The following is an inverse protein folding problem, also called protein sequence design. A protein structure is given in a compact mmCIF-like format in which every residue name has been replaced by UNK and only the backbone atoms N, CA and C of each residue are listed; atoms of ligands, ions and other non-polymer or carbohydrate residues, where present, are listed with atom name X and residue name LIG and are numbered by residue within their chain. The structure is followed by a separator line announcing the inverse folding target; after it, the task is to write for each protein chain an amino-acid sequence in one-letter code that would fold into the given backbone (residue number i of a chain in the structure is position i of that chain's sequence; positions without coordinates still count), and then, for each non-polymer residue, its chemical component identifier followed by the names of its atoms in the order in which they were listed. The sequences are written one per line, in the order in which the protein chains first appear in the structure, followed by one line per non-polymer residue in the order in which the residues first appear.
data_IF_987433261143
#
_entry.id   IF_987433261143
#
_cell.length_a   1.000
_cell.length_b   1.000
_cell.length_c   1.000
_cell.angle_alpha   90.00
_cell.angle_beta   90.00
_cell.angle_gamma   90.00
#
_symmetry.space_group_name_H-M   'P 1'
#
loop_
_entity.id
_entity.type
_entity.pdbx_description
1 polymer ?
#
# COMPACT_ATOMS: atom_id res chain seq x y z
N UNK A 1 27.60 28.71 -66.34
CA UNK A 1 26.13 28.52 -65.58
C UNK A 1 26.23 27.08 -66.07
N UNK A 2 26.43 26.37 -64.49
CA UNK A 2 25.25 25.80 -63.93
C UNK A 2 24.24 25.08 -64.32
N UNK A 3 24.09 24.00 -64.35
CA UNK A 3 23.66 23.54 -63.16
C UNK A 3 24.11 21.98 -62.93
N UNK A 4 25.09 21.92 -62.24
CA UNK A 4 25.33 20.58 -61.43
C UNK A 4 24.20 20.22 -61.15
N UNK A 5 23.32 19.27 -61.18
CA UNK A 5 22.17 18.52 -60.44
C UNK A 5 22.94 17.23 -60.26
N UNK A 6 23.84 17.38 -59.16
CA UNK A 6 24.34 16.68 -58.46
C UNK A 6 23.54 15.52 -57.98
N UNK A 7 23.79 14.04 -58.41
CA UNK A 7 22.62 12.73 -57.99
C UNK A 7 22.45 12.57 -56.08
N UNK A 8 21.07 13.12 -56.04
CA UNK A 8 20.70 12.80 -54.75
C UNK A 8 20.35 11.52 -54.99
N UNK A 9 21.63 10.78 -54.54
CA UNK A 9 21.81 9.15 -54.42
C UNK A 9 20.60 9.43 -53.01
N UNK A 10 20.53 7.78 -52.83
CA UNK A 10 19.56 7.17 -51.92
C UNK A 10 20.37 7.19 -50.13
N UNK A 11 21.79 8.02 -50.45
CA UNK A 11 22.91 7.79 -49.27
C UNK A 11 22.59 9.53 -48.78
N UNK A 12 21.75 10.33 -48.49
CA UNK A 12 21.95 11.49 -48.55
C UNK A 12 21.72 12.20 -47.17
N UNK A 13 21.40 11.55 -46.19
CA UNK A 13 21.09 12.24 -44.80
C UNK A 13 21.25 12.24 -43.89
N UNK A 14 22.23 12.06 -43.26
CA UNK A 14 23.14 11.77 -42.05
C UNK A 14 22.62 12.65 -40.57
N UNK A 15 22.30 14.09 -41.01
CA UNK A 15 21.42 15.10 -40.33
C UNK A 15 20.18 14.33 -40.02
N UNK A 16 19.19 13.80 -40.77
CA UNK A 16 18.08 13.10 -40.55
C UNK A 16 18.49 12.02 -40.02
N UNK A 17 19.27 10.86 -39.94
CA UNK A 17 19.46 9.79 -39.20
C UNK A 17 19.91 10.26 -37.58
N UNK A 18 20.39 11.21 -37.53
CA UNK A 18 20.94 11.57 -36.26
C UNK A 18 19.90 12.27 -35.58
N UNK A 19 18.82 12.98 -36.23
CA UNK A 19 18.15 13.63 -35.63
C UNK A 19 16.52 12.70 -34.98
N UNK A 20 16.37 11.58 -36.10
CA UNK A 20 15.62 10.19 -35.94
C UNK A 20 16.27 9.66 -34.47
N UNK A 21 17.71 9.36 -34.48
CA UNK A 21 18.08 8.67 -33.34
C UNK A 21 17.66 9.37 -32.07
N UNK A 22 18.13 11.02 -32.30
CA UNK A 22 17.54 12.12 -31.10
C UNK A 22 16.36 11.85 -30.51
N UNK A 23 15.21 11.80 -31.66
CA UNK A 23 13.75 11.69 -31.47
C UNK A 23 13.33 10.04 -31.07
N UNK A 24 14.28 9.10 -30.88
CA UNK A 24 13.72 7.97 -30.53
C UNK A 24 14.36 8.12 -28.99
N UNK A 25 15.14 8.35 -28.36
CA UNK A 25 15.90 8.89 -27.28
C UNK A 25 14.68 9.66 -26.44
N UNK A 26 14.15 10.45 -27.09
CA UNK A 26 13.34 11.47 -26.47
C UNK A 26 12.30 10.88 -25.89
N UNK A 27 11.62 10.27 -27.36
CA UNK A 27 10.17 8.78 -27.09
C UNK A 27 10.59 8.24 -25.85
N UNK A 28 11.42 7.48 -26.09
CA UNK A 28 12.10 6.77 -24.55
C UNK A 28 12.09 6.95 -23.37
N UNK A 29 12.92 7.97 -23.61
CA UNK A 29 12.44 9.24 -22.62
C UNK A 29 10.98 9.27 -21.24
N UNK A 30 10.51 9.66 -22.71
CA UNK A 30 9.01 9.84 -22.32
C UNK A 30 8.01 8.95 -22.05
N UNK A 31 8.14 7.83 -22.56
CA UNK A 31 7.01 7.01 -22.23
C UNK A 31 7.43 5.85 -21.43
N UNK A 32 9.10 5.37 -21.78
CA UNK A 32 10.02 4.77 -20.60
C UNK A 32 9.17 4.37 -19.08
N UNK A 33 9.38 5.32 -18.38
CA UNK A 33 9.06 5.48 -17.13
C UNK A 33 7.55 5.25 -16.57
N UNK A 34 6.61 4.74 -17.91
CA UNK A 34 5.51 4.65 -17.88
C UNK A 34 5.21 2.62 -18.20
N UNK A 35 6.37 2.26 -18.08
CA UNK A 35 6.50 1.18 -18.15
C UNK A 35 7.34 0.23 -17.44
N UNK A 36 8.40 1.09 -17.18
CA UNK A 36 10.20 0.39 -16.65
C UNK A 36 9.91 0.82 -15.24
N UNK A 37 10.91 -0.30 -14.73
CA UNK A 37 11.02 -0.13 -12.91
C UNK A 37 11.88 1.44 -12.91
N UNK A 38 11.79 2.02 -12.27
CA UNK A 38 12.97 3.15 -11.55
C UNK A 38 14.24 2.28 -11.25
N UNK A 39 15.05 3.07 -12.05
CA UNK A 39 16.46 2.67 -12.07
C UNK A 39 17.44 3.82 -11.13
N UNK A 40 18.49 3.77 -10.41
CA UNK A 40 19.03 4.65 -9.74
C UNK A 40 19.79 5.57 -11.30
N UNK A 41 20.01 7.18 -10.78
CA UNK A 41 20.60 7.63 -11.73
C UNK A 41 22.07 7.63 -12.60
N UNK A 42 22.91 7.02 -11.99
CA UNK A 42 24.22 6.62 -12.33
C UNK A 42 23.90 5.17 -13.65
N UNK A 43 23.13 4.71 -13.24
CA UNK A 43 22.32 3.39 -14.08
C UNK A 43 21.55 3.90 -15.29
N UNK A 44 21.04 5.32 -15.10
CA UNK A 44 20.17 5.27 -16.46
C UNK A 44 21.15 6.39 -16.94
N UNK A 45 22.09 7.23 -16.52
CA UNK A 45 23.16 7.71 -17.49
C UNK A 45 23.98 6.86 -18.18
N UNK A 46 24.37 5.68 -17.79
CA UNK A 46 24.96 4.89 -18.41
C UNK A 46 24.40 4.46 -19.42
N UNK A 47 22.79 3.52 -19.28
CA UNK A 47 21.77 2.95 -20.10
C UNK A 47 21.50 3.71 -21.15
N UNK A 48 21.26 5.04 -20.72
CA UNK A 48 21.33 6.12 -21.97
C UNK A 48 22.27 6.68 -22.69
N UNK A 49 23.27 6.76 -22.61
CA UNK A 49 24.39 7.10 -23.08
C UNK A 49 25.18 5.85 -24.18
N UNK A 50 24.55 4.63 -23.45
CA UNK A 50 24.87 3.50 -23.86
C UNK A 50 23.74 3.09 -25.79
N UNK A 51 22.47 3.68 -25.07
CA UNK A 51 21.60 3.58 -26.37
C UNK A 51 21.49 4.97 -27.17
N UNK A 52 22.32 5.94 -26.67
CA UNK A 52 23.17 7.09 -27.46
C UNK A 52 23.92 6.12 -28.84
N UNK A 53 25.12 5.47 -28.20
CA UNK A 53 25.98 4.80 -28.76
C UNK A 53 25.18 3.19 -29.73
N UNK A 54 24.74 2.74 -29.51
CA UNK A 54 23.95 2.15 -30.37
C UNK A 54 23.29 2.30 -31.35
N UNK A 55 22.47 3.63 -31.37
CA UNK A 55 21.73 4.68 -32.19
C UNK A 55 22.78 5.00 -33.55
N UNK A 56 24.00 5.47 -32.64
CA UNK A 56 24.81 6.31 -33.37
C UNK A 56 25.60 5.07 -34.70
N UNK A 57 25.56 3.52 -33.87
CA UNK A 57 26.14 2.71 -34.67
C UNK A 57 25.38 2.58 -35.82
N UNK A 58 24.21 1.96 -35.30
CA UNK A 58 23.03 1.58 -36.92
C UNK A 58 23.29 3.14 -37.63
N UNK A 59 23.27 4.08 -37.08
CA UNK A 59 22.86 5.49 -38.02
C UNK A 59 24.38 5.03 -38.97
N UNK A 60 25.47 4.99 -38.29
CA UNK A 60 26.75 4.70 -38.94
C UNK A 60 26.82 3.47 -40.11
N UNK A 61 26.57 2.42 -39.47
CA UNK A 61 26.36 1.34 -40.43
C UNK A 61 25.25 2.09 -41.78
N UNK A 62 24.27 2.62 -41.79
CA UNK A 62 23.09 2.55 -42.92
C UNK A 62 23.90 4.21 -43.55
N UNK A 63 24.26 5.27 -43.01
CA UNK A 63 24.08 6.31 -43.47
C UNK A 63 25.75 6.96 -43.70
N UNK A 64 26.74 7.43 -42.24
CA UNK A 64 27.27 7.95 -41.69
C UNK A 64 29.18 7.35 -41.98
N UNK A 65 28.94 6.13 -42.79
CA UNK A 65 30.30 5.49 -42.61
C UNK A 65 31.33 6.35 -43.72
N UNK A 66 30.30 6.99 -45.01
CA UNK A 66 31.45 7.67 -46.04
C UNK A 66 31.79 9.15 -45.63
N UNK A 67 30.82 9.66 -44.24
CA UNK A 67 31.33 11.17 -43.72
C UNK A 67 32.44 11.37 -42.96
N UNK A 68 32.67 12.74 -43.34
CA UNK A 68 34.16 13.16 -42.86
C UNK A 68 34.23 13.08 -41.24
N UNK A 69 35.58 12.64 -40.75
CA UNK A 69 35.96 12.45 -39.36
C UNK A 69 35.05 13.35 -38.27
N UNK A 70 34.98 14.90 -38.35
CA UNK A 70 34.20 15.85 -37.80
C UNK A 70 32.85 15.35 -37.65
N UNK A 71 31.90 14.97 -38.67
CA UNK A 71 30.72 14.48 -38.45
C UNK A 71 30.81 13.14 -37.68
N UNK A 72 31.43 12.47 -37.67
CA UNK A 72 31.71 11.11 -36.74
C UNK A 72 31.79 11.61 -35.46
N UNK A 73 32.53 12.26 -35.53
CA UNK A 73 32.91 12.03 -33.59
C UNK A 73 31.87 13.65 -32.93
N UNK A 74 31.19 14.09 -34.32
CA UNK A 74 30.12 14.97 -34.04
C UNK A 74 28.68 14.75 -33.33
N UNK A 75 28.27 13.61 -34.77
CA UNK A 75 27.04 12.83 -34.45
C UNK A 75 27.26 11.76 -32.99
N UNK A 76 28.20 11.51 -32.92
CA UNK A 76 28.56 10.66 -31.97
C UNK A 76 28.33 11.40 -30.44
N UNK A 77 29.17 12.24 -30.36
CA UNK A 77 29.25 13.23 -29.23
C UNK A 77 27.73 13.27 -28.98
N UNK A 78 26.85 14.12 -30.05
CA UNK A 78 25.39 14.60 -29.58
C UNK A 78 24.48 13.54 -29.25
N UNK A 79 24.74 12.08 -29.81
CA UNK A 79 23.50 10.55 -29.60
C UNK A 79 24.35 10.48 -27.84
N UNK A 80 25.68 10.52 -28.01
CA UNK A 80 25.35 9.83 -26.32
C UNK A 80 25.32 10.75 -25.16
N UNK A 81 25.22 12.83 -25.79
CA UNK A 81 24.81 13.67 -24.94
C UNK A 81 23.52 13.49 -24.58
N UNK A 82 22.56 13.75 -25.81
CA UNK A 82 21.26 13.45 -26.05
C UNK A 82 20.68 12.47 -25.53
N UNK A 83 21.16 11.26 -25.48
CA UNK A 83 20.63 9.75 -24.57
C UNK A 83 21.06 9.95 -23.05
N UNK A 84 22.30 10.92 -22.37
CA UNK A 84 22.31 10.95 -20.85
C UNK A 84 21.17 11.95 -20.58
N UNK A 85 21.02 13.05 -21.30
CA UNK A 85 19.64 13.95 -21.44
C UNK A 85 18.73 13.05 -20.78
N UNK A 86 18.43 12.41 -22.07
CA UNK A 86 16.91 11.40 -22.24
C UNK A 86 16.92 10.61 -20.54
N UNK A 87 17.97 10.17 -19.96
CA UNK A 87 18.17 8.97 -19.30
C UNK A 87 17.74 10.40 -17.79
N UNK A 88 18.15 11.84 -17.95
CA UNK A 88 17.80 12.70 -16.62
C UNK A 88 16.60 13.07 -16.75
N UNK A 89 15.93 13.24 -17.90
CA UNK A 89 14.64 13.43 -18.19
C UNK A 89 13.58 12.36 -17.60
N UNK A 90 14.18 11.08 -17.91
CA UNK A 90 13.17 9.68 -17.25
C UNK A 90 13.43 9.43 -15.97
N UNK A 91 14.72 9.85 -15.52
CA UNK A 91 14.97 10.21 -13.45
C UNK A 91 14.03 11.07 -13.38
N UNK A 92 13.57 11.94 -13.59
CA UNK A 92 12.55 13.60 -13.14
C UNK A 92 11.50 13.02 -13.42
N UNK A 93 11.10 12.41 -14.45
CA UNK A 93 9.54 11.69 -14.24
C UNK A 93 9.69 10.32 -12.90
N UNK A 94 10.31 9.35 -12.96
CA UNK A 94 10.05 8.60 -11.64
C UNK A 94 10.00 9.75 -10.46
N UNK A 95 10.94 10.69 -10.02
CA UNK A 95 10.95 11.35 -9.05
C UNK A 95 9.59 11.99 -9.16
N UNK A 96 9.12 12.20 -9.68
CA UNK A 96 7.77 13.19 -9.43
C UNK A 96 6.67 11.80 -9.63
N UNK A 97 6.49 10.84 -10.23
CA UNK A 97 5.85 9.88 -9.87
C UNK A 97 5.71 9.58 -8.49
N UNK A 98 7.04 9.48 -8.10
CA UNK A 98 7.26 8.75 -6.68
C UNK A 98 7.06 9.75 -5.60
N UNK A 99 7.20 10.86 -5.86
CA UNK A 99 6.01 12.19 -4.85
C UNK A 99 4.75 12.50 -4.96
N UNK A 100 4.51 11.86 -6.30
CA UNK A 100 3.04 12.03 -5.71
C UNK A 100 2.29 10.56 -5.32
N UNK A 101 3.37 9.26 -5.45
CA UNK A 101 2.27 8.36 -4.78
C UNK A 101 2.86 8.54 -3.29
N UNK A 102 3.86 8.97 -2.71
CA UNK A 102 4.37 9.76 -1.25
C UNK A 102 3.37 10.58 -0.50
N UNK A 103 3.00 11.38 -1.34
CA UNK A 103 2.06 12.51 -1.49
C UNK A 103 0.77 11.80 -0.75
N UNK A 104 0.20 11.40 -0.83
CA UNK A 104 -0.93 10.42 -0.93
C UNK A 104 -1.03 10.30 0.78
N UNK A 105 0.32 9.54 1.63
CA UNK A 105 0.31 9.61 2.57
C UNK A 105 0.94 10.34 3.48
N UNK A 106 1.42 11.82 3.24
CA UNK A 106 1.68 12.70 3.72
C UNK A 106 0.18 13.95 3.76
N UNK A 107 -0.63 13.15 3.27
CA UNK A 107 -2.31 13.91 2.93
C UNK A 107 -3.01 13.40 3.64
N UNK A 108 -2.95 12.14 4.24
CA UNK A 108 -4.07 11.19 5.08
C UNK A 108 -4.63 12.14 6.12
N UNK A 109 -5.51 12.05 6.19
CA UNK A 109 -6.41 12.58 7.31
C UNK A 109 -6.85 11.32 8.42
N UNK A 110 -7.21 11.50 9.85
CA UNK A 110 -7.98 10.50 10.23
C UNK A 110 -9.44 11.02 10.48
N UNK A 111 -10.52 10.61 10.33
CA UNK A 111 -12.16 11.20 10.65
C UNK A 111 -12.12 10.61 12.36
N UNK A 112 -13.78 11.50 12.49
CA UNK A 112 -13.62 11.42 13.73
C UNK A 112 -13.47 9.67 14.78
N UNK A 113 -14.04 9.09 14.19
CA UNK A 113 -13.89 7.67 14.40
C UNK A 113 -12.76 6.78 14.42
N UNK A 114 -11.15 7.69 13.95
CA UNK A 114 -9.95 7.78 13.46
C UNK A 114 -9.54 6.81 12.39
N UNK A 115 -10.96 6.34 11.64
CA UNK A 115 -10.22 6.07 10.67
C UNK A 115 -9.41 6.23 9.53
N UNK A 116 -8.55 6.15 8.66
CA UNK A 116 -8.01 6.84 8.26
C UNK A 116 -8.52 6.76 6.29
N UNK A 117 -8.68 8.40 5.97
CA UNK A 117 -9.11 8.72 5.08
C UNK A 117 -7.81 9.07 4.06
N UNK A 118 -8.08 8.69 2.86
CA UNK A 118 -6.97 9.22 1.75
C UNK A 118 -7.41 10.45 1.21
N UNK A 119 -6.63 10.82 0.43
CA UNK A 119 -7.22 12.31 -0.29
C UNK A 119 -7.50 11.55 -1.68
N UNK A 120 -8.11 12.42 -2.17
CA UNK A 120 -8.66 11.98 -3.70
C UNK A 120 -8.14 11.64 -4.61
N UNK A 121 -8.34 10.42 -5.32
CA UNK A 121 -7.38 9.86 -6.63
C UNK A 121 -5.74 8.73 -6.00
N UNK A 122 -6.20 9.08 -4.85
CA UNK A 122 -5.04 8.59 -3.83
C UNK A 122 -4.69 6.70 -4.48
N UNK A 123 -5.54 6.13 -4.96
CA UNK A 123 -5.14 4.99 -5.54
C UNK A 123 -4.67 5.33 -6.76
N UNK A 124 -4.67 6.13 -7.85
CA UNK A 124 -4.12 6.67 -8.90
C UNK A 124 -2.47 7.26 -8.79
N UNK A 125 -2.19 7.84 -7.64
CA UNK A 125 -1.09 8.50 -7.81
C UNK A 125 0.13 8.00 -7.31
N UNK A 126 0.72 6.21 -7.11
CA UNK A 126 0.98 5.03 -7.40
C UNK A 126 0.85 4.09 -7.13
N UNK A 127 1.82 3.00 -7.17
CA UNK A 127 1.79 1.81 -6.91
C UNK A 127 1.73 1.74 -5.56
N UNK A 128 2.18 2.44 -4.65
CA UNK A 128 2.51 1.88 -3.15
C UNK A 128 0.67 2.55 -2.26
N UNK A 129 0.75 3.74 -2.84
CA UNK A 129 -0.89 4.52 -2.65
C UNK A 129 -2.09 3.28 -3.33
N UNK A 130 -1.81 2.57 -4.42
CA UNK A 130 -2.94 1.72 -4.97
C UNK A 130 -2.75 0.39 -3.25
N UNK A 131 -1.63 0.23 -3.37
CA UNK A 131 -2.03 -0.79 -2.26
C UNK A 131 -2.53 -0.96 -1.13
N UNK A 132 -2.23 0.17 -0.65
CA UNK A 132 -2.36 0.55 0.36
C UNK A 132 -3.98 1.22 1.09
N UNK A 133 -4.33 1.70 -0.44
CA UNK A 133 -5.93 2.11 -0.46
C UNK A 133 -7.25 0.70 -0.85
N UNK A 134 -6.32 -0.33 -1.40
CA UNK A 134 -7.00 -1.58 -1.15
C UNK A 134 -6.73 -2.43 -0.25
N UNK A 135 -5.91 -2.22 0.84
CA UNK A 135 -5.70 -3.04 2.01
C UNK A 135 -6.72 -2.16 3.23
N UNK A 136 -7.03 -0.69 3.25
CA UNK A 136 -7.74 0.00 3.89
C UNK A 136 -9.28 -0.72 3.15
N UNK A 137 -9.95 -0.97 1.96
CA UNK A 137 -10.80 -1.26 1.56
C UNK A 137 -11.12 -2.81 2.15
N UNK A 138 -10.23 -3.56 2.41
CA UNK A 138 -9.92 -4.83 2.22
C UNK A 138 -10.15 -5.38 3.80
N UNK A 139 -9.68 -4.09 4.70
CA UNK A 139 -9.84 -4.22 6.43
C UNK A 139 -11.35 -3.40 6.51
N UNK A 140 -11.55 -2.89 5.88
CA UNK A 140 -13.19 -2.72 6.16
C UNK A 140 -14.06 -3.37 5.93
N UNK A 141 -14.17 -4.36 4.78
CA UNK A 141 -14.78 -5.08 4.27
C UNK A 141 -14.59 -6.32 5.42
N UNK A 142 -13.53 -6.59 5.87
CA UNK A 142 -13.32 -7.71 6.92
C UNK A 142 -14.14 -7.59 8.26
N UNK A 143 -14.21 -5.92 8.87
CA UNK A 143 -15.03 -5.85 9.95
C UNK A 143 -16.19 -5.91 9.48
N UNK A 144 -17.11 -6.15 8.50
CA UNK A 144 -18.41 -6.14 8.30
C UNK A 144 -18.62 -6.82 8.59
N UNK A 145 -17.71 -8.05 7.91
CA UNK A 145 -17.47 -9.92 7.95
C UNK A 145 -18.09 -10.07 8.98
N UNK A 146 -16.82 -9.58 9.79
CA UNK A 146 -16.70 -10.26 11.04
C UNK A 146 -18.00 -10.14 12.43
N UNK A 147 -18.20 -8.51 11.85
CA UNK A 147 -19.48 -7.65 12.73
C UNK A 147 -20.61 -8.76 12.73
N UNK A 148 -21.04 -9.02 11.06
CA UNK A 148 -22.04 -9.50 10.55
C UNK A 148 -22.28 -10.91 11.04
N UNK A 149 -21.30 -11.92 11.43
CA UNK A 149 -21.40 -12.87 11.88
C UNK A 149 -21.26 -13.25 13.21
N UNK A 150 -20.77 -12.19 13.84
CA UNK A 150 -21.28 -11.80 15.27
C UNK A 150 -22.67 -11.89 15.57
N UNK A 151 -22.99 -10.71 14.32
CA UNK A 151 -24.63 -10.58 14.29
C UNK A 151 -25.60 -11.88 14.31
N UNK A 152 -25.08 -12.93 13.72
CA UNK A 152 -25.88 -13.70 12.79
C UNK A 152 -25.73 -14.81 14.02
N UNK A 153 -24.72 -14.86 14.55
CA UNK A 153 -24.41 -15.60 15.97
C UNK A 153 -25.74 -15.40 17.37
N UNK A 154 -26.13 -13.70 16.79
CA UNK A 154 -26.61 -13.47 18.38
C UNK A 154 -25.90 -12.90 19.13
N UNK A 155 -24.23 -12.66 19.42
CA UNK A 155 -23.46 -11.92 20.25
C UNK A 155 -24.10 -11.16 21.16
N UNK A 156 -25.02 -10.25 20.36
CA UNK A 156 -25.68 -9.22 21.21
C UNK A 156 -26.62 -9.96 22.36
N UNK A 157 -27.00 -11.02 22.17
CA UNK A 157 -28.30 -11.40 22.91
C UNK A 157 -28.03 -11.74 24.29
N UNK A 158 -26.85 -12.04 24.18
CA UNK A 158 -25.78 -12.67 25.15
C UNK A 158 -25.58 -11.65 26.56
N UNK A 159 -25.66 -10.37 26.39
CA UNK A 159 -25.36 -9.39 26.81
C UNK A 159 -26.61 -8.81 27.67
N UNK A 160 -27.64 -9.20 27.18
CA UNK A 160 -29.36 -8.79 27.70
C UNK A 160 -30.59 -10.32 28.07
N UNK A 161 -30.36 -10.11 29.57
CA UNK A 161 -31.26 -11.37 29.37
C UNK A 161 -32.90 -11.34 28.74
N UNK A 162 -33.24 -10.07 28.61
CA UNK A 162 -34.58 -9.64 27.73
C UNK A 162 -34.28 -10.39 26.82
N UNK A 163 -33.43 -9.69 25.68
CA UNK A 163 -33.37 -10.05 24.25
C UNK A 163 -32.78 -11.56 24.27
N UNK A 164 -32.38 -12.21 25.19
CA UNK A 164 -31.58 -13.70 25.09
C UNK A 164 -33.24 -14.38 25.48
N UNK A 165 -34.39 -14.14 26.05
CA UNK A 165 -35.59 -14.54 26.56
C UNK A 165 -36.25 -14.39 24.99
N UNK A 166 -36.52 -13.47 24.44
CA UNK A 166 -37.07 -13.19 22.82
C UNK A 166 -36.73 -14.09 22.09
N UNK A 167 -35.25 -14.35 22.26
CA UNK A 167 -34.31 -14.91 21.21
C UNK A 167 -33.65 -15.69 20.99
N UNK A 168 -33.53 -16.55 22.79
CA UNK A 168 -32.77 -18.33 22.62
C UNK A 168 -31.77 -18.99 21.83
N UNK A 169 -31.94 -18.55 20.75
CA UNK A 169 -31.18 -19.22 19.66
C UNK A 169 -29.42 -19.04 19.80
N UNK A 170 -29.00 -18.20 20.40
CA UNK A 170 -27.55 -17.51 20.41
C UNK A 170 -27.13 -18.62 21.73
N UNK A 171 -27.84 -18.99 22.46
CA UNK A 171 -27.35 -20.24 23.88
C UNK A 171 -27.93 -21.35 23.17
N UNK A 172 -28.41 -21.89 22.21
CA UNK A 172 -29.12 -23.12 21.68
C UNK A 172 -27.98 -23.80 20.94
N UNK A 173 -27.04 -23.13 20.12
CA UNK A 173 -25.92 -23.60 19.39
C UNK A 173 -24.29 -22.79 19.75
N UNK A 174 -23.89 -23.17 21.33
CA UNK A 174 -22.47 -22.04 21.08
C UNK A 174 -21.25 -22.84 20.65
N UNK A 175 -21.80 -24.32 19.51
CA UNK A 175 -20.44 -24.25 18.79
C UNK A 175 -20.30 -23.70 17.30
N UNK A 176 -21.69 -22.79 16.91
CA UNK A 176 -21.41 -21.73 16.00
C UNK A 176 -20.37 -20.59 16.13
N UNK A 177 -19.76 -20.42 17.01
CA UNK A 177 -18.77 -19.65 17.46
C UNK A 177 -17.43 -19.86 16.67
N UNK A 178 -17.05 -21.56 16.53
CA UNK A 178 -15.65 -22.24 15.39
C UNK A 178 -16.13 -21.38 14.22
N UNK A 179 -16.97 -21.22 13.53
CA UNK A 179 -16.41 -20.26 12.01
C UNK A 179 -16.32 -18.85 12.36
N UNK A 180 -16.58 -18.26 13.00
CA UNK A 180 -16.20 -17.08 13.03
C UNK A 180 -14.43 -17.00 13.36
N UNK A 181 -14.35 -17.86 14.44
CA UNK A 181 -12.55 -18.18 14.85
C UNK A 181 -11.78 -18.24 13.55
N UNK A 182 -12.66 -18.88 12.91
CA UNK A 182 -11.89 -19.70 11.45
C UNK A 182 -11.71 -18.25 10.93
N UNK A 183 -12.79 -17.83 10.35
CA UNK A 183 -13.19 -16.62 9.91
C UNK A 183 -11.88 -15.40 10.34
N UNK A 184 -11.55 -14.86 11.96
CA UNK A 184 -10.98 -13.80 11.82
C UNK A 184 -9.47 -14.68 11.43
N UNK A 185 -9.08 -15.65 11.83
CA UNK A 185 -7.72 -16.38 11.45
C UNK A 185 -7.94 -16.32 10.10
N UNK A 186 -8.26 -16.36 9.00
CA UNK A 186 -8.36 -16.22 7.59
C UNK A 186 -7.77 -14.93 7.08
N UNK A 187 -8.73 -13.67 8.02
CA UNK A 187 -8.72 -12.68 7.90
C UNK A 187 -7.26 -11.63 8.28
N UNK A 188 -6.70 -12.63 9.35
CA UNK A 188 -5.61 -11.97 9.66
C UNK A 188 -4.66 -12.44 8.72
N UNK A 189 -4.42 -13.97 8.27
CA UNK A 189 -3.41 -14.10 7.32
C UNK A 189 -3.71 -13.14 6.11
N UNK A 190 -4.70 -12.85 5.55
CA UNK A 190 -5.26 -11.77 4.64
C UNK A 190 -4.32 -10.63 4.69
N UNK A 191 -4.26 -10.16 5.96
CA UNK A 191 -3.78 -8.75 6.64
C UNK A 191 -2.53 -9.17 6.35
N UNK A 192 -1.57 -10.04 6.87
CA UNK A 192 -0.32 -10.33 6.93
C UNK A 192 0.06 -10.06 5.40
N UNK A 193 -0.70 -11.15 4.32
CA UNK A 193 -0.27 -10.80 2.96
C UNK A 193 -0.04 -9.50 2.53
N UNK A 194 -1.25 -8.66 2.66
CA UNK A 194 -1.40 -7.31 2.30
C UNK A 194 -0.06 -6.44 2.52
N UNK A 195 -0.12 -6.60 3.85
CA UNK A 195 1.35 -5.41 4.67
C UNK A 195 2.32 -6.14 3.81
N UNK A 196 2.46 -7.52 3.74
CA UNK A 196 4.07 -7.86 3.33
C UNK A 196 4.22 -7.46 2.00
N UNK A 197 3.33 -7.41 1.11
CA UNK A 197 3.34 -6.90 -0.54
C UNK A 197 3.27 -5.38 -0.48
N UNK A 198 3.06 -4.39 0.91
CA UNK A 198 3.08 -3.78 0.39
C UNK A 198 3.92 -2.75 1.27
N UNK A 199 5.05 -3.67 2.18
CA UNK A 199 6.77 -3.46 2.85
C UNK A 199 7.34 -3.97 1.51
N UNK A 200 7.07 -4.40 0.35
CA UNK A 200 8.10 -5.09 -0.78
C UNK A 200 8.00 -3.52 -1.26
N UNK A 201 6.80 -3.06 -1.75
CA UNK A 201 6.19 -2.13 -2.90
C UNK A 201 6.58 -0.92 -2.36
N UNK A 202 6.91 -0.72 -1.31
CA UNK A 202 7.33 0.34 -0.29
C UNK A 202 9.07 0.54 -0.40
N UNK A 203 9.55 -1.02 -0.71
CA UNK A 203 11.47 -1.06 -0.12
C UNK A 203 11.65 -1.06 -1.64
N UNK A 204 11.12 -1.64 -2.79
CA UNK A 204 11.35 -1.34 -4.39
C UNK A 204 10.69 0.18 -4.71
N UNK A 205 10.20 1.33 -4.32
CA UNK A 205 9.80 2.64 -4.88
C UNK A 205 11.05 3.73 -5.00
N UNK A 206 10.73 4.27 -5.76
CA UNK A 206 11.78 5.34 -5.55
C UNK A 206 12.18 6.61 -4.78
N UNK A 207 11.59 6.16 -3.77
CA UNK A 207 11.09 6.90 -2.80
C UNK A 207 12.76 7.35 -2.12
N UNK A 208 12.58 8.77 -1.54
CA UNK A 208 14.07 9.17 0.15
C UNK A 208 13.86 8.40 1.05
N UNK A 209 14.49 8.01 1.53
CA UNK A 209 14.66 6.83 2.96
C UNK A 209 13.84 7.06 3.66
N UNK A 210 13.56 8.69 4.03
CA UNK A 210 12.80 9.07 4.89
C UNK A 210 11.62 9.06 4.69
N UNK A 211 10.85 9.16 3.71
CA UNK A 211 9.65 8.80 3.29
C UNK A 211 9.18 7.35 3.39
N UNK A 212 10.42 6.49 2.98
CA UNK A 212 9.66 4.91 2.88
C UNK A 212 9.74 4.71 3.96
N UNK A 213 10.34 5.09 5.10
CA UNK A 213 10.39 5.16 6.91
C UNK A 213 8.93 4.97 7.09
N UNK A 214 8.63 6.55 6.88
CA UNK A 214 7.13 7.21 6.92
C UNK A 214 6.45 5.99 6.74
N UNK A 215 6.01 6.24 5.47
CA UNK A 215 4.72 5.32 4.93
C UNK A 215 5.30 3.53 5.71
N UNK A 216 6.41 3.16 5.84
CA UNK A 216 5.91 2.10 6.13
C UNK A 216 5.58 1.88 7.71
N UNK A 217 5.67 3.27 8.47
CA UNK A 217 5.06 3.11 9.37
C UNK A 217 3.77 3.45 9.66
N UNK A 218 3.19 3.93 8.52
CA UNK A 218 1.57 4.13 8.39
C UNK A 218 0.72 2.63 8.10
N UNK A 219 1.99 2.03 7.62
CA UNK A 219 1.19 0.53 6.84
C UNK A 219 1.63 -0.68 8.01
N UNK A 220 2.18 -0.11 8.98
CA UNK A 220 2.44 -0.60 10.18
C UNK A 220 3.22 -2.34 9.90
N UNK A 221 3.58 -3.49 10.73
CA UNK A 221 4.16 -4.16 11.13
C UNK A 221 3.68 -5.72 9.79
N UNK A 222 4.53 -5.95 9.36
CA UNK A 222 4.43 -7.38 8.42
C UNK A 222 4.21 -8.45 9.10
N UNK A 223 4.87 -8.31 9.86
CA UNK A 223 5.06 -9.33 10.44
C UNK A 223 4.16 -10.53 11.41
N UNK A 224 3.43 -9.45 12.21
CA UNK A 224 2.21 -9.73 13.45
C UNK A 224 1.07 -9.40 13.08
N UNK A 225 -0.30 -9.84 13.38
CA UNK A 225 -1.56 -8.78 13.50
C UNK A 225 -2.01 -8.97 14.80
N UNK A 226 -2.07 -7.64 16.12
CA UNK A 226 -2.07 -7.43 16.99
C UNK A 226 -4.10 -7.67 17.43
N UNK A 227 -4.48 -7.63 16.06
CA UNK A 227 -6.15 -7.50 16.65
C UNK A 227 -6.33 -9.11 16.17
N UNK A 228 -5.85 -10.31 15.64
CA UNK A 228 -6.14 -11.26 15.97
C UNK A 228 -6.34 -11.86 17.28
N UNK A 229 -5.45 -11.76 18.18
CA UNK A 229 -4.80 -12.31 19.44
C UNK A 229 -6.25 -11.45 19.86
N UNK A 230 -6.80 -10.21 20.18
CA UNK A 230 -7.40 -9.93 20.83
C UNK A 230 -9.18 -10.32 20.28
N UNK A 231 -9.23 -10.55 18.91
CA UNK A 231 -10.33 -11.15 18.23
C UNK A 231 -10.74 -12.86 19.36
N UNK A 232 -9.50 -12.98 19.12
CA UNK A 232 -9.67 -14.69 20.07
C UNK A 232 -10.28 -14.65 21.05
N UNK A 233 -9.55 -14.03 21.33
CA UNK A 233 -9.69 -14.02 23.34
C UNK A 233 -11.34 -13.26 23.54
N UNK A 234 -11.87 -11.97 22.74
CA UNK A 234 -13.27 -11.96 22.84
C UNK A 234 -14.16 -12.98 22.31
N UNK A 235 -14.03 -14.39 21.59
CA UNK A 235 -14.60 -15.22 21.05
C UNK A 235 -15.02 -16.20 22.11
N UNK A 236 -13.28 -16.29 22.48
CA UNK A 236 -13.58 -17.31 23.58
C UNK A 236 -14.36 -16.92 24.81
N UNK A 237 -14.13 -15.65 25.16
CA UNK A 237 -14.94 -15.32 26.48
C UNK A 237 -16.17 -15.32 26.20
N UNK A 238 -16.55 -15.25 24.91
CA UNK A 238 -18.09 -15.13 24.39
C UNK A 238 -18.56 -16.74 23.73
N UNK A 239 -17.65 -17.50 23.99
CA UNK A 239 -17.98 -18.97 23.67
C UNK A 239 -18.52 -19.76 25.43
N UNK A 240 -17.49 -18.92 26.12
CA UNK A 240 -17.45 -19.48 27.45
C UNK A 240 -18.66 -18.82 27.89
N UNK A 241 -19.21 -17.36 27.98
CA UNK A 241 -20.47 -16.86 28.05
C UNK A 241 -21.28 -17.49 27.67
N UNK A 242 -21.32 -18.14 26.83
CA UNK A 242 -22.16 -18.58 25.74
C UNK A 242 -23.27 -19.99 26.73
N UNK A 243 -22.08 -21.13 26.94
CA UNK A 243 -21.95 -22.51 27.53
C UNK A 243 -22.76 -21.92 29.04
N UNK A 244 -22.17 -20.70 29.33
CA UNK A 244 -22.72 -20.33 31.10
C UNK A 244 -24.07 -20.01 30.93
N UNK A 245 -24.56 -19.45 29.58
CA UNK A 245 -25.98 -19.20 29.96
C UNK A 245 -26.93 -19.93 28.78
N UNK A 246 -26.36 -21.03 28.52
CA UNK A 246 -27.05 -22.43 28.41
C UNK A 246 -27.46 -23.33 29.50
N UNK A 247 -26.87 -22.83 30.77
CA UNK A 247 -27.16 -23.87 31.84
C UNK A 247 -28.56 -23.33 32.32
N UNK A 248 -28.85 -21.97 31.99
CA UNK A 248 -30.77 -21.98 32.07
C UNK A 248 -30.28 -21.60 33.82
N UNK A 249 -29.36 -21.65 34.11
CA UNK A 249 -29.72 -20.75 35.93
C UNK A 249 -29.48 -19.28 35.82
N UNK A 250 -29.77 -18.87 34.61
CA UNK A 250 -30.27 -17.42 34.88
C UNK A 250 -31.65 -17.01 35.02
N UNK A 251 -31.82 -15.88 35.26
CA UNK A 251 -33.34 -14.98 35.62
C UNK A 251 -32.61 -13.79 35.29
N UNK A 252 -34.00 -13.05 34.79
CA UNK A 252 -34.12 -11.56 34.39
C UNK A 252 -34.62 -10.91 35.39
N UNK A 253 -33.70 -9.87 36.25
CA UNK A 253 -33.72 -9.25 37.46
C UNK A 253 -33.57 -8.10 37.20
N UNK A 254 -34.62 -7.43 36.49
CA UNK A 254 -34.67 -6.50 35.92
C UNK A 254 -33.56 -5.68 35.18
N UNK A 255 -33.75 -6.48 34.08
CA UNK A 255 -33.19 -5.99 32.81
C UNK A 255 -31.72 -6.58 33.36
N UNK A 256 -31.14 -6.87 34.23
CA UNK A 256 -29.92 -7.68 34.42
C UNK A 256 -29.72 -9.03 34.73
N UNK A 257 -28.70 -9.89 34.15
CA UNK A 257 -28.56 -11.30 34.53
C UNK A 257 -28.56 -11.66 36.29
N UNK A 258 -29.89 -12.02 37.14
CA UNK A 258 -29.17 -12.99 37.87
C UNK A 258 -29.12 -13.81 37.83
N UNK A 259 -28.88 -14.58 38.82
CA UNK A 259 -28.21 -16.54 38.43
C UNK A 259 -29.05 -17.18 40.71
N UNK A 260 -29.60 -18.46 39.78
CA UNK A 260 -29.86 -19.01 40.71
C UNK A 260 -28.89 -19.76 41.95
N UNK A 261 -27.63 -19.88 41.56
CA UNK A 261 -26.71 -20.20 42.25
C UNK A 261 -25.28 -19.08 42.15
N UNK A 262 -24.68 -19.39 43.41
CA UNK A 262 -23.39 -18.47 43.64
C UNK A 262 -22.29 -18.45 42.47
N UNK A 263 -22.47 -19.77 42.51
CA UNK A 263 -21.00 -20.56 40.86
C UNK A 263 -21.06 -19.81 39.96
N UNK A 264 -22.16 -19.77 39.09
CA UNK A 264 -22.32 -19.29 38.48
C UNK A 264 -22.41 -17.79 38.11
N UNK A 265 -23.19 -16.62 39.29
CA UNK A 265 -22.72 -15.57 39.17
C UNK A 265 -21.42 -15.17 39.16
N UNK A 266 -20.83 -15.46 40.20
CA UNK A 266 -18.85 -15.33 39.99
C UNK A 266 -18.63 -15.99 38.21
N UNK A 267 -19.03 -16.83 37.54
CA UNK A 267 -18.28 -17.00 36.46
C UNK A 267 -18.69 -16.00 35.80
N UNK A 268 -20.32 -15.42 35.52
CA UNK A 268 -20.55 -14.74 34.58
C UNK A 268 -19.25 -13.04 35.13
N UNK A 269 -19.32 -12.96 36.71
CA UNK A 269 -18.59 -11.87 37.04
C UNK A 269 -17.42 -11.64 36.50
N UNK A 270 -16.86 -12.59 36.31
CA UNK A 270 -15.47 -12.65 35.93
C UNK A 270 -15.26 -13.08 34.57
N UNK A 271 -15.91 -13.51 33.79
CA UNK A 271 -16.04 -13.41 32.30
C UNK A 271 -16.66 -12.07 31.78
N UNK A 272 -17.39 -11.04 32.82
CA UNK A 272 -17.51 -9.73 32.61
C UNK A 272 -16.42 -8.90 32.68
N UNK A 273 -15.57 -9.12 33.56
CA UNK A 273 -14.55 -8.64 33.83
C UNK A 273 -13.17 -9.36 32.62
N UNK A 274 -12.89 -10.25 32.25
CA UNK A 274 -12.09 -10.74 31.20
C UNK A 274 -12.62 -9.89 29.77
N UNK A 275 -13.96 -9.80 29.17
CA UNK A 275 -14.18 -8.91 28.05
C UNK A 275 -14.21 -7.42 28.24
N UNK A 276 -14.41 -6.96 28.76
CA UNK A 276 -13.61 -4.97 29.52
C UNK A 276 -12.49 -5.63 29.14
N UNK A 277 -11.85 -6.09 29.83
CA UNK A 277 -10.27 -5.99 29.69
C UNK A 277 -9.78 -6.50 27.90
N UNK A 278 -10.22 -7.08 27.31
CA UNK A 278 -10.11 -7.06 26.20
C UNK A 278 -10.42 -6.08 25.47
N UNK A 279 -11.83 -5.53 25.26
CA UNK A 279 -12.14 -4.48 24.82
C UNK A 279 -11.76 -3.08 25.30
N UNK A 280 -10.81 -2.75 26.36
CA UNK A 280 -10.12 -1.96 26.57
C UNK A 280 -8.40 -1.97 25.58
N UNK A 281 -7.87 -3.23 24.89
CA UNK A 281 -7.05 -3.79 24.61
C UNK A 281 -7.32 -3.11 23.15
N UNK A 282 -8.03 -3.66 22.89
CA UNK A 282 -8.72 -3.33 21.32
C UNK A 282 -8.57 -2.02 21.36
N UNK A 283 -9.25 -1.09 22.08
CA UNK A 283 -8.96 0.30 21.98
C UNK A 283 -7.53 0.98 22.37
N UNK A 284 -6.43 0.15 22.69
CA UNK A 284 -5.14 0.00 22.61
C UNK A 284 -4.59 0.04 21.82
N UNK A 285 -4.81 -1.26 20.77
CA UNK A 285 -4.50 -1.58 19.72
C UNK A 285 -5.35 0.03 18.65
N UNK A 286 -6.20 -0.06 18.37
CA UNK A 286 -6.97 1.21 17.51
C UNK A 286 -5.74 2.84 17.64
N UNK A 287 -5.82 2.74 19.24
CA UNK A 287 -5.02 4.06 19.47
C UNK A 287 -3.34 3.83 18.97
N UNK A 288 -3.07 2.59 19.04
CA UNK A 288 -1.45 2.52 18.72
C UNK A 288 -1.22 2.76 17.28
N UNK A 289 -2.71 2.47 15.85
CA UNK A 289 -2.73 2.54 14.93
C UNK A 289 -2.87 3.59 14.72
N UNK A 290 -3.71 4.54 15.11
CA UNK A 290 -3.60 6.20 14.73
C UNK A 290 -2.23 7.10 15.29
N UNK A 291 -1.55 6.66 16.02
CA UNK A 291 -0.48 7.24 16.44
C UNK A 291 0.70 6.78 15.84
N UNK A 292 0.71 5.59 14.86
CA UNK A 292 1.54 5.21 14.04
C UNK A 292 1.20 6.18 12.64
N UNK A 293 0.28 5.90 11.79
CA UNK A 293 -0.37 6.80 10.95
C UNK A 293 -0.36 8.30 11.14
N UNK A 294 -0.56 9.22 12.32
CA UNK A 294 0.27 10.56 12.24
C UNK A 294 1.23 10.29 12.35
N UNK A 295 2.07 9.76 13.29
CA UNK A 295 4.00 10.15 13.47
C UNK A 295 4.47 9.63 11.67
N UNK A 296 3.85 8.37 11.37
CA UNK A 296 3.96 8.04 9.97
C UNK A 296 4.17 9.25 8.71
N UNK A 297 2.59 10.28 8.49
CA UNK A 297 2.04 11.06 8.03
C UNK A 297 3.38 12.14 8.09
N UNK A 298 3.35 12.69 8.86
CA UNK A 298 4.31 13.69 9.73
C UNK A 298 5.74 13.51 9.13
N UNK A 299 6.66 12.35 9.37
CA UNK A 299 7.54 11.86 8.73
C UNK A 299 7.49 12.13 7.49
N UNK A 300 6.65 11.55 6.53
CA UNK A 300 6.64 11.50 5.07
C UNK A 300 6.73 12.86 4.48
N UNK A 301 5.53 14.07 5.29
CA UNK A 301 5.63 15.42 5.06
C UNK A 301 6.96 15.68 5.42
N UNK A 302 7.55 15.65 6.13
CA UNK A 302 8.99 16.61 6.34
C UNK A 302 10.15 15.58 5.70
N UNK A 303 9.67 14.36 5.19
CA UNK A 303 10.65 14.01 3.94
C UNK A 303 10.15 14.75 2.47
N UNK A 304 9.04 14.94 2.10
CA UNK A 304 8.97 15.54 1.01
C UNK A 304 9.60 17.24 0.79
N UNK A 305 8.71 17.66 1.75
CA UNK A 305 9.47 19.21 2.35
C UNK A 305 11.08 19.87 1.62
N UNK A 306 11.70 18.77 1.89
CA UNK A 306 12.95 18.84 1.91
C UNK A 306 13.49 18.54 0.16
N UNK A 307 14.04 19.71 -0.53
CA UNK A 307 14.21 20.07 -1.58
C UNK A 307 14.98 18.56 -2.54
N UNK A 308 14.51 18.47 -3.70
CA UNK A 308 15.15 17.28 -3.97
C UNK A 308 16.24 17.30 -4.90
N UNK A 309 17.47 18.32 -4.55
CA UNK A 309 18.50 18.61 -4.32
C UNK A 309 19.54 18.75 -3.39
N UNK A 310 19.05 18.41 -1.94
CA UNK A 310 19.50 18.15 -1.10
C UNK A 310 20.50 16.85 -0.85
N UNK A 311 21.57 16.94 -0.86
CA UNK A 311 22.52 15.35 -0.63
C UNK A 311 21.75 15.02 0.52
N UNK A 312 21.69 13.54 0.71
CA UNK A 312 21.57 12.72 2.00
C UNK A 312 22.51 12.50 2.06
#
# INVERSE_FOLDING_TARGET
MSDNWDEEGPYGHPLIATLAGGAVLVLAALLGPRFGSPLPLPALLIGGAAAGLVLWLIGFLATTRHANLGWKLGSLALLIGAGAGAAAIAHGQFQTQSRADASSFAEIELAADGTPLLPAGAAGRGPVSQLYADALQADVVAQRAFADALAKFGAGALNSPYLLQQNPHAIGDCKAIEPIRALAGEQSLARIARRKALAEAIGSASLPRAAKLGIARIAGDAATDPLLANQQAMLDATAELCALLARRSWYNANGYFGFRNGADAAAFAALGARRRAVAEEAGAIDRDARARITAGRDQVRDALSRSIYARE
#
